data_IF_038012985186
#
_entry.id   IF_038012985186
#
_cell.length_a   1.000
_cell.length_b   1.000
_cell.length_c   1.000
_cell.angle_alpha   90.00
_cell.angle_beta   90.00
_cell.angle_gamma   90.00
#
_symmetry.space_group_name_H-M   'P 1'
#
loop_
_entity.id
_entity.type
_entity.pdbx_description
1 polymer ?
#
# COMPACT_ATOMS: atom_id res chain seq x y z
N UNK A 1 21.15 -31.79 -62.65
CA UNK A 1 21.77 -32.73 -63.31
C UNK A 1 22.18 -33.44 -61.71
N UNK A 2 21.20 -34.71 -62.15
CA UNK A 2 21.68 -35.64 -62.08
C UNK A 2 22.52 -36.76 -60.87
N UNK A 3 22.56 -37.54 -60.04
CA UNK A 3 21.14 -38.80 -60.24
C UNK A 3 21.76 -39.78 -59.38
N UNK A 4 20.80 -40.10 -59.15
CA UNK A 4 20.73 -41.96 -58.70
C UNK A 4 22.07 -43.05 -58.47
N UNK A 5 21.96 -43.71 -57.66
CA UNK A 5 20.67 -44.64 -57.36
C UNK A 5 21.12 -46.11 -56.69
N UNK A 6 20.34 -47.07 -55.78
CA UNK A 6 20.39 -48.03 -55.51
C UNK A 6 21.13 -49.44 -55.47
N UNK A 7 20.94 -50.02 -54.76
CA UNK A 7 20.65 -51.56 -55.11
C UNK A 7 21.09 -52.54 -53.32
N UNK A 8 20.13 -52.67 -53.14
CA UNK A 8 19.05 -54.18 -52.87
C UNK A 8 20.23 -55.39 -52.54
N UNK A 9 19.86 -56.23 -51.34
CA UNK A 9 19.51 -57.36 -51.03
C UNK A 9 21.01 -58.51 -51.31
N UNK A 10 20.87 -59.25 -50.21
CA UNK A 10 20.58 -60.69 -50.01
C UNK A 10 20.84 -61.30 -48.88
N UNK A 11 19.77 -61.76 -48.38
CA UNK A 11 19.58 -63.25 -47.88
C UNK A 11 20.07 -64.03 -46.82
N UNK A 12 19.40 -64.81 -46.31
CA UNK A 12 19.38 -65.61 -45.44
C UNK A 12 20.48 -66.69 -44.79
N UNK A 13 20.37 -67.04 -43.40
CA UNK A 13 20.41 -68.43 -42.87
C UNK A 13 20.09 -68.49 -41.35
N UNK A 14 19.64 -69.78 -41.54
CA UNK A 14 18.75 -70.09 -40.07
C UNK A 14 19.74 -71.04 -39.01
N UNK A 15 19.44 -70.82 -37.96
CA UNK A 15 19.58 -72.57 -37.50
C UNK A 15 18.92 -71.93 -35.89
N UNK A 16 18.61 -72.64 -35.78
CA UNK A 16 17.33 -73.12 -34.51
C UNK A 16 18.50 -73.65 -33.31
N UNK A 17 18.24 -73.03 -32.33
CA UNK A 17 18.13 -73.47 -30.77
C UNK A 17 18.15 -72.85 -29.78
N UNK A 18 17.35 -73.29 -28.76
CA UNK A 18 16.88 -73.50 -27.58
C UNK A 18 16.14 -72.08 -26.66
N UNK A 19 15.03 -72.84 -26.07
CA UNK A 19 14.32 -72.16 -25.33
C UNK A 19 14.71 -72.29 -24.16
N UNK A 20 15.05 -70.81 -23.38
CA UNK A 20 15.38 -70.86 -21.87
C UNK A 20 14.19 -69.96 -21.42
N UNK A 21 13.20 -70.08 -20.68
CA UNK A 21 11.99 -69.22 -19.77
C UNK A 21 12.98 -68.72 -19.06
N UNK A 22 13.03 -67.54 -18.90
CA UNK A 22 13.17 -66.58 -18.07
C UNK A 22 11.72 -65.86 -17.52
N UNK A 23 11.32 -66.26 -16.60
CA UNK A 23 9.93 -65.04 -15.78
C UNK A 23 10.71 -63.74 -15.55
N UNK A 24 10.37 -62.95 -16.40
CA UNK A 24 10.83 -61.49 -15.62
C UNK A 24 9.70 -61.13 -15.25
N UNK A 25 9.37 -60.83 -13.55
CA UNK A 25 8.84 -60.39 -12.82
C UNK A 25 8.80 -58.72 -13.23
N UNK A 26 7.87 -58.34 -14.34
CA UNK A 26 7.66 -56.40 -14.45
C UNK A 26 6.94 -56.29 -13.20
N UNK A 27 7.75 -56.00 -11.82
CA UNK A 27 6.97 -55.09 -11.08
C UNK A 27 6.77 -53.75 -11.36
N UNK A 28 5.67 -53.97 -11.81
CA UNK A 28 4.89 -52.63 -12.11
C UNK A 28 4.77 -51.64 -10.97
N UNK A 29 5.53 -50.59 -10.91
CA UNK A 29 5.77 -49.69 -9.83
C UNK A 29 4.29 -48.50 -10.29
N UNK A 30 3.49 -48.92 -9.98
CA UNK A 30 2.24 -48.25 -9.59
C UNK A 30 2.68 -46.66 -8.79
N UNK A 31 3.15 -45.88 -9.65
CA UNK A 31 3.33 -44.60 -9.00
C UNK A 31 1.75 -44.26 -8.22
N UNK A 32 1.49 -44.33 -6.96
CA UNK A 32 0.38 -43.96 -6.79
C UNK A 32 0.49 -41.93 -6.57
N UNK A 33 0.17 -41.70 -7.59
CA UNK A 33 0.03 -40.06 -7.51
C UNK A 33 -1.10 -40.24 -6.55
N UNK A 34 -0.69 -39.88 -4.88
CA UNK A 34 -0.91 -38.88 -4.34
C UNK A 34 -2.08 -37.45 -4.66
N UNK A 35 -3.00 -37.90 -4.51
CA UNK A 35 -3.98 -36.76 -4.98
C UNK A 35 -3.72 -35.33 -4.28
N UNK A 36 -2.65 -34.51 -4.83
CA UNK A 36 -2.46 -33.34 -4.50
C UNK A 36 -3.79 -33.08 -3.62
N UNK A 37 -3.34 -32.59 -2.46
CA UNK A 37 -4.51 -32.15 -1.15
C UNK A 37 -4.84 -30.59 -1.95
N UNK A 38 -6.15 -31.03 -2.51
CA UNK A 38 -6.84 -29.71 -2.80
C UNK A 38 -6.75 -28.66 -1.80
N UNK A 39 -6.48 -27.93 -1.70
CA UNK A 39 -6.90 -26.67 -1.01
C UNK A 39 -7.88 -26.76 -0.81
N UNK A 40 -8.96 -26.91 0.36
CA UNK A 40 -10.49 -26.81 0.45
C UNK A 40 -10.62 -25.57 0.13
N UNK A 41 -11.80 -25.18 -0.93
CA UNK A 41 -12.25 -24.06 -1.07
C UNK A 41 -12.98 -23.33 -0.08
N UNK A 42 -11.93 -22.52 0.62
CA UNK A 42 -12.31 -21.46 1.79
C UNK A 42 -13.61 -20.63 1.32
N UNK A 43 -14.88 -20.81 2.20
CA UNK A 43 -15.89 -19.80 1.73
C UNK A 43 -15.90 -19.10 3.10
N UNK A 44 -16.05 -17.40 2.68
CA UNK A 44 -16.03 -16.41 3.65
C UNK A 44 -17.70 -16.04 3.45
N UNK A 45 -18.16 -16.36 4.96
CA UNK A 45 -19.47 -15.12 4.67
C UNK A 45 -19.55 -14.37 5.71
N UNK A 46 -20.19 -13.16 5.36
CA UNK A 46 -20.19 -11.88 5.89
C UNK A 46 -21.27 -11.20 4.56
N UNK A 47 -21.94 -9.87 5.09
CA UNK A 47 -22.80 -8.95 4.99
C UNK A 47 -21.91 -7.82 3.62
N UNK A 48 -22.08 -7.96 2.55
CA UNK A 48 -21.27 -7.06 1.07
C UNK A 48 -21.82 -5.48 1.82
N UNK A 49 -20.07 -5.03 1.60
CA UNK A 49 -20.20 -3.45 2.38
C UNK A 49 -20.98 -2.82 1.62
N UNK A 50 -21.26 -2.92 0.61
CA UNK A 50 -22.05 -1.74 -0.49
C UNK A 50 -23.47 -1.50 -0.21
N UNK A 51 -23.75 -3.22 -0.09
CA UNK A 51 -25.37 -3.05 -0.03
C UNK A 51 -25.94 -3.69 1.07
N UNK A 52 -25.22 -3.85 1.90
CA UNK A 52 -25.50 -4.96 2.90
C UNK A 52 -26.31 -6.66 2.50
N UNK A 53 -26.05 -6.43 1.71
CA UNK A 53 -26.69 -8.03 1.30
C UNK A 53 -25.91 -9.11 2.21
N UNK A 54 -26.41 -10.17 2.24
CA UNK A 54 -25.46 -11.88 2.31
C UNK A 54 -25.22 -12.41 1.92
N UNK A 55 -23.87 -12.31 1.86
CA UNK A 55 -23.00 -13.22 0.59
C UNK A 55 -21.78 -14.24 0.97
N UNK A 56 -22.01 -14.93 0.31
CA UNK A 56 -20.68 -16.25 0.10
C UNK A 56 -19.73 -15.71 -0.46
N UNK A 57 -18.48 -15.74 -0.42
CA UNK A 57 -17.43 -15.53 -1.20
C UNK A 57 -16.33 -16.36 -1.13
N UNK A 58 -16.39 -17.28 -2.66
CA UNK A 58 -15.54 -18.71 -2.89
C UNK A 58 -14.15 -18.01 -3.15
N UNK A 59 -12.87 -18.67 -1.85
CA UNK A 59 -11.71 -18.60 -2.50
C UNK A 59 -11.24 -20.02 -2.82
N UNK A 60 -10.17 -19.58 -3.96
CA UNK A 60 -9.96 -20.78 -4.31
C UNK A 60 -8.32 -20.07 -5.04
N UNK A 61 -6.89 -20.91 -4.77
CA UNK A 61 -6.07 -20.17 -5.12
C UNK A 61 -5.52 -19.16 -4.73
N UNK A 62 -5.87 -18.19 -3.40
CA UNK A 62 -5.80 -17.26 -2.62
C UNK A 62 -6.74 -15.95 -3.65
N UNK A 63 -7.59 -16.27 -4.60
CA UNK A 63 -8.24 -15.51 -5.19
C UNK A 63 -9.88 -15.74 -4.79
N UNK A 64 -10.43 -14.60 -5.49
CA UNK A 64 -12.05 -14.82 -5.29
C UNK A 64 -12.21 -15.49 -6.56
N UNK A 65 -12.73 -16.63 -6.29
CA UNK A 65 -13.57 -17.68 -7.42
C UNK A 65 -14.94 -17.12 -7.94
N UNK A 66 -15.95 -16.94 -7.09
CA UNK A 66 -16.55 -17.25 -6.96
C UNK A 66 -17.60 -15.63 -5.98
N UNK A 67 -18.73 -15.32 -6.67
CA UNK A 67 -19.44 -14.04 -4.57
C UNK A 67 -20.83 -15.05 -5.36
N UNK A 68 -21.83 -15.52 -4.33
CA UNK A 68 -22.66 -15.75 -4.37
C UNK A 68 -23.49 -15.36 -2.97
N UNK A 69 -25.25 -15.44 -3.72
CA UNK A 69 -26.12 -14.63 -2.55
C UNK A 69 -26.23 -15.75 -1.47
N UNK A 70 -25.98 -15.16 -0.30
CA UNK A 70 -26.38 -15.88 0.85
C UNK A 70 -27.89 -15.79 0.90
N UNK A 71 -28.88 -17.01 0.86
CA UNK A 71 -30.43 -16.75 0.86
C UNK A 71 -30.34 -17.04 2.56
N UNK A 72 -29.73 -17.81 3.60
CA UNK A 72 -29.95 -17.92 4.84
C UNK A 72 -29.60 -16.78 5.74
N UNK A 73 -30.75 -15.83 6.64
CA UNK A 73 -30.11 -15.13 7.26
C UNK A 73 -28.86 -15.91 8.60
N UNK A 74 -28.51 -15.69 8.84
CA UNK A 74 -26.98 -15.90 10.10
C UNK A 74 -27.64 -15.05 11.58
N UNK A 75 -27.87 -15.67 12.27
CA UNK A 75 -28.51 -15.20 13.79
C UNK A 75 -27.34 -14.69 14.28
N UNK A 76 -25.88 -14.69 13.65
CA UNK A 76 -24.64 -14.19 14.26
C UNK A 76 -24.24 -12.57 14.01
N UNK A 77 -23.81 -12.08 14.85
CA UNK A 77 -23.20 -10.55 14.57
C UNK A 77 -22.94 -10.18 13.19
N UNK A 78 -23.47 -9.68 12.57
CA UNK A 78 -23.66 -8.86 11.37
C UNK A 78 -21.85 -8.14 11.07
N UNK A 79 -21.13 -9.27 10.55
CA UNK A 79 -19.99 -8.78 9.95
C UNK A 79 -20.10 -8.59 8.11
N UNK A 80 -19.81 -7.28 8.29
CA UNK A 80 -19.55 -7.09 6.81
C UNK A 80 -17.90 -7.34 6.11
N UNK A 81 -18.08 -7.28 4.64
CA UNK A 81 -17.18 -7.88 4.22
C UNK A 81 -16.48 -6.76 2.76
N UNK A 82 -15.56 -6.97 2.98
CA UNK A 82 -14.84 -5.86 2.27
C UNK A 82 -13.50 -5.97 1.55
N UNK A 83 -12.90 -5.24 0.75
CA UNK A 83 -11.66 -5.67 -0.03
C UNK A 83 -10.49 -5.18 1.27
N UNK A 84 -9.48 -5.72 1.93
CA UNK A 84 -8.70 -5.22 2.53
C UNK A 84 -7.76 -3.62 2.08
N UNK A 85 -7.60 -2.99 3.25
CA UNK A 85 -7.19 -1.90 3.10
C UNK A 85 -5.73 -1.83 2.54
N UNK A 86 -5.42 -0.48 1.59
CA UNK A 86 -4.32 -0.17 1.10
C UNK A 86 -3.76 0.87 1.91
N UNK A 87 -2.84 1.19 1.95
CA UNK A 87 -2.14 2.00 2.63
C UNK A 87 -0.72 3.02 2.35
N UNK A 88 -0.98 4.02 1.26
CA UNK A 88 0.27 4.33 0.85
C UNK A 88 0.70 5.42 1.53
N UNK A 89 0.94 5.39 2.91
CA UNK A 89 1.74 6.36 3.33
C UNK A 89 1.67 6.32 4.31
N UNK A 90 2.56 5.56 4.95
CA UNK A 90 2.31 4.64 6.67
C UNK A 90 4.49 5.27 6.92
N UNK A 91 4.99 5.69 7.79
CA UNK A 91 6.03 6.15 8.26
C UNK A 91 6.62 5.14 8.96
N UNK A 92 6.00 4.17 10.00
CA UNK A 92 6.30 2.93 10.72
C UNK A 92 4.89 2.54 11.38
N UNK A 93 5.01 1.40 12.64
CA UNK A 93 4.21 1.18 13.62
C UNK A 93 4.52 0.12 14.71
N UNK A 94 3.64 0.26 15.75
CA UNK A 94 4.34 -0.50 16.91
C UNK A 94 5.66 -0.71 17.18
N UNK A 95 6.48 0.98 17.17
CA UNK A 95 7.71 0.99 17.06
C UNK A 95 8.86 0.72 16.20
N UNK A 96 8.60 0.46 15.08
CA UNK A 96 9.56 0.23 13.89
C UNK A 96 9.11 1.36 13.19
N UNK A 97 10.25 2.25 13.03
CA UNK A 97 10.66 3.28 12.03
C UNK A 97 11.13 3.09 10.36
N UNK A 98 10.54 3.50 9.47
CA UNK A 98 10.89 2.54 8.25
C UNK A 98 12.15 3.77 7.68
N UNK A 99 11.70 5.08 8.76
CA UNK A 99 13.33 5.55 8.33
C UNK A 99 14.64 5.68 9.45
N UNK A 100 14.18 5.01 10.44
CA UNK A 100 14.98 4.27 11.73
C UNK A 100 16.40 4.17 11.18
N UNK A 101 17.76 4.43 12.01
CA UNK A 101 18.83 4.02 11.40
C UNK A 101 19.29 2.69 11.40
N UNK A 102 18.08 1.77 12.40
CA UNK A 102 18.63 0.38 13.04
C UNK A 102 17.65 -0.02 12.58
N UNK A 103 16.91 -0.15 11.12
CA UNK A 103 16.00 -1.00 10.77
C UNK A 103 16.39 -1.72 10.35
N UNK A 104 15.25 -3.29 10.76
CA UNK A 104 15.35 -4.99 10.35
C UNK A 104 14.46 -5.22 9.37
N UNK A 105 14.20 -6.43 8.81
CA UNK A 105 13.74 -7.65 8.26
C UNK A 105 13.04 -7.71 9.06
N UNK A 106 13.14 -8.05 10.39
CA UNK A 106 12.08 -8.56 11.44
C UNK A 106 11.29 -7.59 11.65
N UNK A 107 11.88 -6.16 11.62
CA UNK A 107 11.33 -4.95 12.07
C UNK A 107 9.96 -5.10 11.22
N UNK A 108 10.07 -5.22 9.66
CA UNK A 108 9.24 -5.26 8.87
C UNK A 108 8.38 -5.95 8.91
N UNK A 109 8.56 -7.54 9.35
CA UNK A 109 7.57 -8.54 9.51
C UNK A 109 6.28 -7.91 10.80
N UNK A 110 7.40 -7.43 11.66
CA UNK A 110 6.77 -7.10 13.09
C UNK A 110 5.48 -6.24 12.18
N UNK A 111 5.90 -5.23 12.06
CA UNK A 111 4.99 -4.10 11.47
C UNK A 111 3.92 -4.74 10.75
N UNK A 112 4.40 -5.23 9.58
CA UNK A 112 3.08 -5.68 8.92
C UNK A 112 2.22 -6.73 9.52
N UNK A 113 2.47 -7.58 9.88
CA UNK A 113 1.48 -8.29 11.47
C UNK A 113 0.69 -7.32 12.29
N UNK A 114 1.42 -6.39 12.54
CA UNK A 114 0.55 -5.37 13.36
C UNK A 114 -0.56 -4.45 12.39
N UNK A 115 -0.12 -4.49 11.21
CA UNK A 115 -1.15 -4.01 10.56
C UNK A 115 -2.82 -4.71 9.75
N UNK A 116 -1.82 -5.91 9.75
CA UNK A 116 -3.26 -6.84 9.60
C UNK A 116 -4.02 -6.70 10.77
N UNK A 117 -3.66 -6.02 11.72
CA UNK A 117 -4.69 -6.33 12.42
C UNK A 117 -5.99 -5.53 12.78
N UNK A 118 -5.24 -4.62 12.08
CA UNK A 118 -6.16 -3.34 11.67
C UNK A 118 -6.57 -3.17 10.20
N UNK A 119 -6.80 -4.17 9.91
CA UNK A 119 -7.38 -4.66 8.38
C UNK A 119 -6.50 -3.45 7.21
N UNK A 120 -5.40 -3.47 7.36
CA UNK A 120 -4.32 -3.41 6.39
C UNK A 120 -3.94 -4.66 5.62
N UNK A 121 -3.72 -4.99 4.36
CA UNK A 121 -3.84 -5.88 3.73
C UNK A 121 -2.28 -5.80 2.72
N UNK A 122 -2.77 -4.14 2.22
CA UNK A 122 -0.71 -3.56 1.47
C UNK A 122 -0.98 -2.37 1.57
N UNK A 123 0.06 -2.15 2.04
CA UNK A 123 0.92 -0.72 2.50
C UNK A 123 2.41 -0.56 1.68
N UNK A 124 2.51 1.21 1.52
CA UNK A 124 3.69 1.16 0.54
C UNK A 124 4.75 2.06 2.17
N UNK A 125 5.78 1.07 2.52
CA UNK A 125 6.38 1.61 3.52
C UNK A 125 7.19 2.80 3.23
N UNK A 126 7.26 4.50 4.27
CA UNK A 126 7.15 5.65 3.83
C UNK A 126 8.74 5.67 4.10
N UNK A 127 9.65 5.96 3.44
CA UNK A 127 11.00 6.51 3.93
C UNK A 127 10.96 7.84 3.78
N UNK A 128 11.27 8.96 4.53
CA UNK A 128 10.99 9.99 4.78
C UNK A 128 12.67 10.25 4.97
N UNK A 129 12.65 11.73 4.15
CA UNK A 129 14.04 12.91 4.25
C UNK A 129 14.88 12.67 5.78
N UNK A 130 15.87 11.83 5.15
CA UNK A 130 16.94 11.51 6.17
C UNK A 130 18.22 11.92 5.72
N UNK A 131 19.55 11.42 6.03
CA UNK A 131 20.94 11.01 5.30
C UNK A 131 20.61 9.90 4.12
N UNK A 132 21.06 10.40 3.40
CA UNK A 132 21.44 9.40 2.23
C UNK A 132 21.80 8.13 2.62
N UNK A 133 22.96 7.69 2.89
CA UNK A 133 23.37 6.39 3.41
C UNK A 133 22.30 5.92 3.97
N UNK A 134 21.56 6.50 4.91
CA UNK A 134 20.58 5.91 5.62
C UNK A 134 19.14 5.72 4.66
N UNK A 135 18.84 6.50 4.63
CA UNK A 135 17.69 5.96 3.25
C UNK A 135 17.85 5.21 2.12
N UNK A 136 19.12 5.02 1.87
CA UNK A 136 19.78 4.10 0.86
C UNK A 136 19.93 2.75 1.32
N UNK A 137 20.07 2.31 2.84
CA UNK A 137 20.14 1.25 3.08
C UNK A 137 18.98 0.98 3.80
N UNK A 138 17.93 1.57 4.43
CA UNK A 138 16.66 1.52 4.40
C UNK A 138 15.70 0.96 3.57
N UNK A 139 16.19 1.15 1.99
CA UNK A 139 15.41 0.87 0.85
C UNK A 139 15.98 -0.25 0.75
N UNK A 140 17.19 -1.24 0.34
CA UNK A 140 17.92 -1.92 0.46
C UNK A 140 17.40 -3.27 1.79
N UNK A 141 17.10 -2.71 3.09
CA UNK A 141 16.00 -3.54 4.44
C UNK A 141 14.60 -4.00 3.63
N UNK A 142 13.70 -2.92 3.11
CA UNK A 142 13.00 -2.68 2.49
C UNK A 142 12.49 -3.79 1.38
N UNK A 143 13.50 -3.57 0.77
CA UNK A 143 13.85 -4.83 -0.56
C UNK A 143 13.57 -5.73 -0.03
N UNK A 144 14.96 -6.44 0.66
CA UNK A 144 14.50 -7.69 0.98
C UNK A 144 13.47 -8.05 1.88
N UNK A 145 12.58 -7.30 2.51
CA UNK A 145 11.14 -7.78 3.27
C UNK A 145 10.49 -8.01 2.38
N UNK A 146 10.33 -7.12 1.12
CA UNK A 146 9.23 -7.30 -0.37
C UNK A 146 9.56 -8.82 -0.60
N UNK A 147 10.71 -9.37 -0.39
CA UNK A 147 11.55 -10.73 -0.58
C UNK A 147 10.54 -11.95 -0.04
N UNK A 148 10.50 -11.27 1.02
CA UNK A 148 10.22 -12.03 2.18
C UNK A 148 8.61 -12.95 2.08
N UNK A 149 8.54 -13.98 2.70
CA UNK A 149 7.82 -15.26 1.94
C UNK A 149 6.42 -14.73 2.43
N UNK A 150 6.42 -15.00 3.76
CA UNK A 150 5.12 -14.61 4.71
C UNK A 150 4.26 -12.75 4.46
N UNK A 151 5.23 -11.86 3.99
CA UNK A 151 4.78 -10.91 4.45
C UNK A 151 5.01 -9.47 2.85
N UNK A 152 5.79 -9.97 1.96
CA UNK A 152 6.09 -9.13 0.80
C UNK A 152 5.14 -9.18 -0.09
N UNK A 153 4.08 -9.64 -0.37
CA UNK A 153 2.79 -9.56 -0.95
C UNK A 153 1.92 -8.72 -0.74
N UNK A 154 2.29 -8.14 0.79
CA UNK A 154 1.89 -6.85 1.27
C UNK A 154 2.74 -5.58 1.09
N UNK A 155 3.37 -5.73 0.80
CA UNK A 155 4.32 -4.75 0.38
C UNK A 155 4.45 -4.19 -1.41
N UNK A 156 3.48 -3.43 -2.23
CA UNK A 156 3.31 -3.39 -3.60
C UNK A 156 4.52 -2.54 -3.94
N UNK A 157 4.98 -1.74 -3.43
CA UNK A 157 5.75 -0.74 -3.42
C UNK A 157 6.19 0.47 -2.17
N UNK A 158 7.42 0.67 -2.62
CA UNK A 158 7.81 2.27 -1.70
C UNK A 158 7.20 3.49 -1.94
N UNK A 159 7.11 4.01 -0.59
CA UNK A 159 7.09 5.19 -1.21
C UNK A 159 8.46 6.30 -0.41
N UNK A 160 8.62 7.15 -1.32
CA UNK A 160 9.92 8.24 -0.91
C UNK A 160 9.62 9.03 -0.38
N UNK A 161 9.25 10.10 0.37
CA UNK A 161 9.06 11.58 0.85
C UNK A 161 10.15 12.47 1.19
N UNK A 162 10.57 13.25 -0.14
CA UNK A 162 11.41 13.70 0.50
C UNK A 162 13.05 12.87 -0.05
N UNK A 163 14.24 13.47 0.09
CA UNK A 163 14.80 14.10 0.51
C UNK A 163 14.00 16.04 -0.12
N UNK A 164 13.78 15.92 -1.57
CA UNK A 164 13.35 16.89 -2.86
C UNK A 164 12.15 17.25 -2.00
N UNK A 165 12.33 18.11 -0.83
CA UNK A 165 11.59 18.72 -0.55
C UNK A 165 11.50 20.34 -0.23
N UNK A 166 10.62 21.49 0.13
CA UNK A 166 10.73 22.43 0.58
C UNK A 166 11.93 22.41 1.90
N UNK A 167 13.15 23.62 1.90
CA UNK A 167 13.61 23.57 2.86
C UNK A 167 12.98 24.88 4.01
N UNK A 168 11.73 25.75 3.24
CA UNK A 168 11.40 26.64 4.18
C UNK A 168 10.63 26.35 5.31
N UNK A 169 10.73 27.05 6.73
CA UNK A 169 10.02 26.52 7.83
C UNK A 169 8.63 26.31 7.94
N UNK A 170 7.86 25.78 8.77
CA UNK A 170 6.51 25.34 8.39
C UNK A 170 6.10 24.58 7.17
N UNK A 171 6.59 24.46 5.88
CA UNK A 171 6.57 23.61 4.74
C UNK A 171 6.88 22.51 4.83
N UNK A 172 8.51 22.49 5.61
CA UNK A 172 9.31 20.97 5.27
C UNK A 172 8.46 20.34 6.45
N UNK A 173 7.74 20.77 7.13
CA UNK A 173 7.09 19.92 8.57
C UNK A 173 7.96 19.81 9.66
N UNK A 174 8.26 18.61 9.91
CA UNK A 174 8.69 17.67 10.66
C UNK A 174 10.35 16.84 10.05
N UNK A 175 10.52 17.34 8.81
CA UNK A 175 11.64 17.14 8.41
C UNK A 175 12.67 18.03 8.49
N UNK A 176 14.16 17.09 8.61
CA UNK A 176 15.20 17.84 8.97
C UNK A 176 15.91 18.01 7.91
N UNK A 177 16.41 19.89 7.95
CA UNK A 177 16.48 21.22 7.18
C UNK A 177 18.03 20.15 6.12
N UNK A 178 18.83 19.57 7.43
CA UNK A 178 20.11 19.42 7.30
C UNK A 178 20.00 18.37 6.28
N UNK A 179 19.07 17.86 5.58
CA UNK A 179 19.39 16.49 4.73
C UNK A 179 18.30 16.71 3.31
N UNK A 180 17.58 17.93 3.45
CA UNK A 180 17.02 18.46 2.35
C UNK A 180 17.71 18.71 1.61
N UNK A 181 17.50 18.57 -0.31
CA UNK A 181 18.05 18.54 -0.80
C UNK A 181 17.15 19.04 -2.11
N UNK A 182 18.02 19.36 -3.42
CA UNK A 182 17.40 19.74 -4.40
C UNK A 182 17.56 18.36 -5.52
N UNK A 183 16.33 18.06 -6.21
CA UNK A 183 16.14 17.12 -7.14
C UNK A 183 17.49 16.46 -7.79
N UNK A 184 18.13 15.37 -7.64
CA UNK A 184 18.89 15.31 -8.37
C UNK A 184 18.57 13.57 -8.65
N UNK A 185 18.81 12.78 -10.32
CA UNK A 185 17.86 12.16 -11.21
C UNK A 185 19.13 10.61 -10.77
N UNK A 186 20.46 11.37 -10.61
CA UNK A 186 21.35 10.60 -10.35
C UNK A 186 21.53 9.78 -9.15
N UNK A 187 21.45 10.86 -8.44
CA UNK A 187 20.68 10.22 -6.85
C UNK A 187 20.25 9.39 -6.50
N UNK A 188 19.07 9.97 -7.37
CA UNK A 188 17.86 8.66 -6.88
C UNK A 188 18.41 7.86 -7.77
N UNK A 189 18.34 7.46 -8.94
CA UNK A 189 18.28 6.05 -9.36
C UNK A 189 19.30 5.28 -8.48
N UNK A 190 20.48 5.74 -7.78
CA UNK A 190 21.22 4.54 -6.41
C UNK A 190 20.23 4.58 -5.23
N UNK A 191 19.10 5.10 -5.33
CA UNK A 191 18.20 4.41 -4.10
C UNK A 191 16.95 4.05 -4.76
N UNK A 192 16.87 3.58 -6.18
CA UNK A 192 15.81 3.20 -6.71
C UNK A 192 16.51 1.73 -7.40
N UNK A 193 18.09 1.65 -7.13
CA UNK A 193 18.61 0.86 -7.25
C UNK A 193 19.23 -0.35 -5.95
N UNK A 194 18.95 0.70 -4.77
CA UNK A 194 18.86 -0.10 -3.34
C UNK A 194 17.24 -0.86 -3.31
N UNK A 195 16.47 0.08 -3.58
CA UNK A 195 14.95 -0.32 -3.62
C UNK A 195 14.58 -1.79 -4.11
N UNK A 196 15.77 -2.16 -5.25
CA UNK A 196 14.98 -3.15 -6.31
C UNK A 196 14.52 -2.39 -7.26
N UNK A 197 14.27 -1.45 -7.69
CA UNK A 197 12.92 -0.62 -8.42
C UNK A 197 11.32 -0.67 -7.87
N UNK A 198 12.00 -0.44 -6.70
CA UNK A 198 10.25 -0.88 -5.46
C UNK A 198 10.02 0.32 -5.30
N UNK A 199 10.43 2.03 -5.56
CA UNK A 199 9.88 2.90 -5.28
C UNK A 199 9.22 3.09 -6.34
N UNK A 200 7.66 3.47 -6.21
CA UNK A 200 6.61 3.39 -6.48
C UNK A 200 5.90 4.75 -6.70
N UNK A 201 6.37 5.73 -5.56
CA UNK A 201 5.37 6.85 -5.11
C UNK A 201 6.50 7.95 -4.81
N UNK A 202 6.93 9.14 -4.79
CA UNK A 202 7.53 10.41 -4.97
C UNK A 202 7.02 11.41 -4.21
N UNK A 203 6.72 11.90 -3.10
CA UNK A 203 6.94 13.46 -2.84
C UNK A 203 7.78 14.39 -2.88
N UNK A 204 7.61 15.18 -3.82
CA UNK A 204 8.64 16.28 -3.73
C UNK A 204 8.20 17.46 -4.11
N UNK A 205 8.66 18.85 -3.85
CA UNK A 205 7.87 20.37 -3.59
C UNK A 205 8.53 20.34 -5.39
N UNK A 206 7.60 21.17 -6.23
CA UNK A 206 7.52 21.51 -7.18
C UNK A 206 8.10 22.83 -7.66
N UNK A 207 8.41 23.67 -6.29
CA UNK A 207 8.44 25.17 -6.72
C UNK A 207 10.70 25.08 -6.92
N UNK A 208 11.34 23.43 -6.37
CA UNK A 208 12.64 23.44 -6.53
C UNK A 208 13.44 23.65 -8.05
N UNK A 209 14.44 24.03 -7.87
CA UNK A 209 15.49 23.89 -9.30
C UNK A 209 15.38 22.29 -9.36
N UNK A 210 15.44 22.25 -10.71
CA UNK A 210 15.68 20.63 -11.28
C UNK A 210 13.96 19.77 -11.39
N UNK A 211 13.26 20.12 -9.96
CA UNK A 211 11.93 19.57 -9.84
C UNK A 211 11.45 18.99 -11.35
N UNK A 212 10.85 20.23 -12.25
CA UNK A 212 10.16 19.83 -13.39
C UNK A 212 10.62 18.50 -14.26
N UNK A 213 12.05 18.90 -14.52
CA UNK A 213 12.88 17.81 -15.19
C UNK A 213 12.87 16.63 -14.90
N UNK A 214 13.07 16.43 -13.11
CA UNK A 214 13.10 15.05 -12.63
C UNK A 214 11.80 14.39 -12.63
N UNK A 215 10.80 15.41 -12.41
CA UNK A 215 9.28 15.05 -12.67
C UNK A 215 8.79 14.12 -13.41
N UNK A 216 9.47 14.65 -14.58
CA UNK A 216 9.43 14.10 -16.39
C UNK A 216 10.18 12.74 -16.31
N UNK A 217 11.40 12.77 -15.60
CA UNK A 217 12.15 11.35 -15.49
C UNK A 217 11.57 10.30 -14.33
N UNK A 218 10.66 10.48 -13.41
CA UNK A 218 9.98 9.77 -12.64
C UNK A 218 9.02 9.42 -13.23
N UNK A 219 7.89 10.08 -14.08
CA UNK A 219 6.96 9.46 -14.63
C UNK A 219 7.07 8.69 -15.93
N UNK A 220 8.51 8.95 -16.47
CA UNK A 220 8.90 8.26 -17.65
C UNK A 220 9.07 6.76 -16.92
N UNK A 221 9.66 6.45 -15.77
CA UNK A 221 10.03 5.45 -15.22
C UNK A 221 8.93 4.99 -14.59
N UNK A 222 7.64 4.89 -14.99
CA UNK A 222 6.19 4.33 -14.56
C UNK A 222 6.14 4.90 -13.03
N UNK A 223 7.02 5.91 -12.53
CA UNK A 223 6.68 6.39 -10.90
C UNK A 223 5.42 6.94 -10.52
N UNK A 224 4.85 7.20 -9.74
CA UNK A 224 3.51 7.85 -9.50
C UNK A 224 4.33 9.54 -8.44
N UNK A 225 4.17 10.44 -9.15
CA UNK A 225 4.78 11.50 -8.52
C UNK A 225 3.95 12.17 -7.58
N UNK A 226 4.01 13.04 -6.71
CA UNK A 226 3.11 12.94 -5.47
C UNK A 226 3.44 14.87 -4.95
N UNK A 227 3.05 15.81 -5.22
CA UNK A 227 3.44 17.22 -4.89
C UNK A 227 3.04 17.14 -3.05
N UNK A 228 3.73 17.69 -2.16
CA UNK A 228 3.60 17.55 -0.97
C UNK A 228 4.95 18.56 -0.12
N UNK A 229 4.61 18.99 0.67
CA UNK A 229 6.21 19.65 1.47
C UNK A 229 6.58 20.81 0.69
N UNK A 230 5.64 21.63 0.25
CA UNK A 230 6.25 22.76 -0.43
C UNK A 230 5.46 23.99 -0.84
N UNK A 231 6.18 24.99 -0.79
CA UNK A 231 5.58 26.15 -1.13
C UNK A 231 5.45 26.65 -2.47
N UNK A 232 5.04 25.76 -3.45
CA UNK A 232 4.43 25.98 -5.12
C UNK A 232 3.68 27.11 -5.39
N UNK A 233 3.73 27.95 -5.94
CA UNK A 233 3.05 28.57 -6.81
C UNK A 233 1.66 27.87 -7.48
N UNK A 234 0.63 28.32 -8.23
CA UNK A 234 -0.06 27.75 -8.96
C UNK A 234 0.52 27.69 -10.28
N UNK A 235 1.63 28.51 -10.94
CA UNK A 235 2.43 28.11 -12.41
C UNK A 235 3.05 27.04 -11.84
N UNK A 236 4.04 26.89 -10.58
CA UNK A 236 4.98 25.21 -10.33
C UNK A 236 4.04 24.08 -10.48
N UNK A 237 2.75 24.71 -9.89
CA UNK A 237 2.29 23.19 -9.39
C UNK A 237 1.39 22.78 -10.99
N UNK A 238 0.97 23.96 -11.49
CA UNK A 238 0.71 23.79 -13.14
C UNK A 238 1.71 22.75 -14.08
N UNK A 239 2.96 23.56 -13.74
CA UNK A 239 4.50 22.85 -14.51
C UNK A 239 4.41 21.46 -14.02
N UNK A 240 4.24 20.96 -12.55
CA UNK A 240 4.09 19.73 -12.45
C UNK A 240 3.38 18.67 -12.97
N UNK A 241 2.29 19.39 -12.77
CA UNK A 241 0.67 18.46 -13.26
C UNK A 241 0.95 18.58 -15.27
N UNK A 242 1.43 19.08 -15.38
CA UNK A 242 2.04 19.03 -17.29
C UNK A 242 3.32 17.97 -17.44
N UNK A 243 3.86 18.22 -16.28
CA UNK A 243 5.43 17.17 -16.45
C UNK A 243 4.84 15.75 -15.94
N UNK A 244 3.69 15.77 -15.50
CA UNK A 244 2.91 14.18 -15.16
C UNK A 244 2.74 13.97 -13.65
N UNK A 245 2.61 15.30 -12.69
CA UNK A 245 2.34 14.95 -11.28
C UNK A 245 1.09 14.72 -11.29
N UNK A 246 0.35 13.44 -10.56
CA UNK A 246 -0.85 13.22 -10.36
C UNK A 246 -1.65 13.32 -8.59
N UNK A 247 -0.89 13.35 -7.91
CA UNK A 247 -1.51 13.70 -6.77
C UNK A 247 -0.21 14.67 -5.77
N UNK A 248 -1.80 14.73 -4.81
CA UNK A 248 -0.55 15.79 -4.07
C UNK A 248 -0.85 15.09 -2.58
N UNK A 249 -0.04 14.71 -1.61
CA UNK A 249 0.43 14.34 -0.90
C UNK A 249 -0.01 15.40 0.61
N UNK A 250 -0.87 14.26 1.30
CA UNK A 250 -1.36 14.61 2.64
C UNK A 250 -2.24 16.58 2.78
N UNK A 251 -2.90 16.28 1.54
CA UNK A 251 -3.08 18.25 1.34
C UNK A 251 -3.70 18.49 2.30
N UNK A 252 -3.70 19.46 3.12
CA UNK A 252 -3.75 20.65 4.14
C UNK A 252 -2.89 20.65 5.02
N UNK A 253 -1.48 19.23 4.72
CA UNK A 253 -0.30 19.16 5.91
C UNK A 253 0.59 19.35 5.24
N UNK A 254 2.01 19.22 5.69
CA UNK A 254 2.90 19.40 5.18
C UNK A 254 2.92 21.23 4.83
N UNK A 255 2.23 22.21 5.44
CA UNK A 255 1.87 23.67 5.06
C UNK A 255 2.15 24.60 6.01
N UNK A 256 2.75 25.49 6.01
CA UNK A 256 2.84 26.54 7.33
C UNK A 256 1.46 26.88 7.67
N UNK A 257 1.74 27.28 9.18
CA UNK A 257 0.31 27.82 9.67
C UNK A 257 0.06 29.15 9.08
N UNK A 258 0.93 29.77 8.80
CA UNK A 258 0.36 31.55 8.45
C UNK A 258 0.57 31.24 6.69
N UNK A 259 0.00 30.96 6.06
CA UNK A 259 -0.01 31.55 4.60
C UNK A 259 -1.07 32.34 3.72
N UNK A 260 -0.49 32.82 2.87
CA UNK A 260 -1.36 33.83 2.03
C UNK A 260 -2.79 33.26 1.80
N UNK A 261 -4.04 34.23 2.17
CA UNK A 261 -5.14 33.74 1.72
C UNK A 261 -5.53 33.12 0.18
N UNK A 262 -4.89 33.85 -0.36
CA UNK A 262 -5.24 33.83 -2.10
C UNK A 262 -4.09 32.94 -3.17
N UNK A 263 -2.71 33.09 -2.30
CA UNK A 263 -1.80 32.79 -3.07
C UNK A 263 -0.80 31.89 -2.12
N UNK A 264 -1.52 30.43 -2.05
CA UNK A 264 -0.97 29.34 -1.46
C UNK A 264 -0.93 28.14 -2.01
N UNK A 265 -0.57 27.13 -1.49
CA UNK A 265 -0.62 25.82 -2.20
C UNK A 265 -1.80 25.23 -2.38
N UNK A 266 -2.35 25.57 -1.11
CA UNK A 266 -3.26 24.31 -1.22
C UNK A 266 -4.74 24.77 -2.30
N UNK A 267 -4.80 25.91 -2.78
CA UNK A 267 -6.07 26.35 -3.51
C UNK A 267 -5.44 25.53 -5.56
N UNK A 268 -4.67 25.79 -5.58
CA UNK A 268 -4.38 25.05 -6.79
C UNK A 268 -4.22 23.76 -7.06
N UNK A 269 -3.86 22.89 -5.68
CA UNK A 269 -3.96 21.33 -5.55
C UNK A 269 -5.24 20.86 -5.71
N UNK A 270 -6.26 22.09 -4.75
CA UNK A 270 -7.58 21.68 -4.55
C UNK A 270 -8.44 21.59 -5.55
N UNK A 271 -8.45 22.70 -6.53
CA UNK A 271 -8.73 23.43 -7.87
C UNK A 271 -8.12 22.64 -9.04
N UNK A 272 -7.22 21.31 -9.00
CA UNK A 272 -6.81 20.78 -10.29
C UNK A 272 -6.98 19.47 -10.45
N UNK A 273 -7.93 19.36 -11.67
CA UNK A 273 -8.80 17.90 -12.07
C UNK A 273 -7.73 16.62 -11.98
N UNK A 274 -6.80 17.26 -12.60
CA UNK A 274 -5.79 16.07 -13.02
C UNK A 274 -5.03 15.37 -11.65
N UNK A 275 -4.84 15.91 -10.05
CA UNK A 275 -4.65 15.43 -9.12
C UNK A 275 -5.54 15.00 -8.30
N UNK A 276 -5.36 13.49 -7.95
CA UNK A 276 -6.21 12.68 -7.02
C UNK A 276 -5.56 13.19 -5.49
N UNK A 277 -6.28 13.35 -4.22
CA UNK A 277 -5.59 14.04 -3.29
C UNK A 277 -5.21 13.16 -2.31
N UNK A 278 -3.97 13.18 -1.56
CA UNK A 278 -4.25 12.30 -0.02
C UNK A 278 -4.30 12.82 0.48
N UNK A 279 -5.32 12.75 1.80
CA UNK A 279 -5.64 13.33 2.70
C UNK A 279 -5.33 12.23 4.38
N UNK A 280 -5.30 12.66 5.39
CA UNK A 280 -4.75 12.60 6.68
C UNK A 280 -6.33 12.50 7.63
N UNK A 281 -6.86 11.82 7.68
CA UNK A 281 -8.62 12.15 8.21
C UNK A 281 -8.95 11.47 9.13
N UNK A 282 -8.07 11.94 10.09
CA UNK A 282 -7.67 11.16 11.93
C UNK A 282 -8.81 12.31 12.36
N UNK A 283 -9.18 13.05 12.31
CA UNK A 283 -9.84 14.18 13.22
C UNK A 283 -9.19 15.57 13.96
N UNK A 284 -7.16 15.32 13.37
CA UNK A 284 -6.90 15.87 14.68
C UNK A 284 -5.77 17.03 13.16
N UNK A 285 -5.49 16.05 12.19
CA UNK A 285 -4.73 17.13 11.02
C UNK A 285 -5.77 17.82 10.41
N UNK A 286 -6.60 17.67 9.79
CA UNK A 286 -7.42 18.24 8.86
C UNK A 286 -8.60 18.43 10.46
N UNK A 287 -9.32 19.74 10.34
CA UNK A 287 -10.53 20.16 10.60
C UNK A 287 -11.53 19.75 10.41
N UNK A 288 -12.98 19.52 11.21
CA UNK A 288 -14.03 19.21 9.84
C UNK A 288 -14.40 19.34 8.76
N UNK A 289 -14.15 21.14 9.09
CA UNK A 289 -14.42 21.92 7.64
C UNK A 289 -13.79 22.01 6.60
N UNK A 290 -12.64 21.85 7.24
CA UNK A 290 -11.53 20.73 5.35
C UNK A 290 -11.88 19.70 5.27
N UNK A 291 -12.00 18.86 6.01
CA UNK A 291 -12.18 16.98 5.37
C UNK A 291 -12.96 17.69 4.72
N UNK A 292 -14.48 18.46 4.49
CA UNK A 292 -15.60 18.54 3.89
C UNK A 292 -15.38 19.01 2.55
N UNK A 293 -14.50 20.16 3.03
CA UNK A 293 -14.58 21.22 1.53
C UNK A 293 -13.83 20.34 0.70
N UNK A 294 -12.58 19.42 0.55
CA UNK A 294 -11.79 18.72 0.16
C UNK A 294 -12.52 17.49 -0.22
N UNK A 295 -13.36 16.83 0.25
CA UNK A 295 -14.30 15.79 -0.05
C UNK A 295 -15.81 16.20 -1.23
N UNK A 296 -15.90 17.84 -0.33
CA UNK A 296 -16.94 18.40 -2.09
C UNK A 296 -16.54 18.78 -3.08
N UNK A 297 -15.33 18.97 -2.95
CA UNK A 297 -14.58 19.53 -4.18
C UNK A 297 -13.78 18.65 -4.76
N UNK A 298 -13.57 17.24 -4.08
CA UNK A 298 -12.47 16.21 -5.47
C UNK A 298 -13.53 14.63 -5.24
N UNK A 299 -14.29 14.90 -4.28
CA UNK A 299 -15.43 13.46 -4.71
C UNK A 299 -14.89 12.90 -3.59
N UNK A 300 -15.24 11.31 -3.64
CA UNK A 300 -14.43 10.18 -3.49
C UNK A 300 -13.90 9.48 -4.07
N UNK A 301 -14.08 9.85 -5.55
CA UNK A 301 -13.55 9.50 -7.10
C UNK A 301 -11.76 9.36 -6.52
N UNK A 302 -11.16 11.02 -6.44
CA UNK A 302 -10.45 11.74 -6.13
C UNK A 302 -9.71 11.65 -5.03
N UNK A 303 -10.39 10.94 -4.08
CA UNK A 303 -9.39 11.21 -2.68
C UNK A 303 -9.03 9.78 -2.38
N UNK A 304 -7.76 9.65 -1.86
CA UNK A 304 -7.37 8.72 -0.80
C UNK A 304 -7.04 9.00 0.20
N UNK A 305 -7.70 7.72 1.07
CA UNK A 305 -7.24 8.25 2.82
C UNK A 305 -5.71 7.11 2.78
N UNK A 306 -5.16 8.35 3.43
CA UNK A 306 -3.61 7.38 4.14
C UNK A 306 -3.53 8.12 5.73
N UNK A 307 -2.77 6.64 6.57
CA UNK A 307 -2.98 7.45 7.70
C UNK A 307 -1.69 7.76 8.05
N UNK A 308 -0.69 8.63 7.06
CA UNK A 308 1.06 9.09 7.78
C UNK A 308 1.26 8.23 9.15
N UNK A 309 0.70 7.12 9.24
CA UNK A 309 1.52 6.82 11.42
C UNK A 309 2.54 6.88 11.31
N UNK A 310 2.69 7.43 12.22
CA UNK A 310 4.58 6.95 13.09
C UNK A 310 4.73 5.83 13.37
N UNK A 311 5.81 5.03 13.68
CA UNK A 311 6.79 4.16 14.51
C UNK A 311 5.58 4.10 15.74
N UNK A 312 5.19 5.31 16.45
CA UNK A 312 4.21 5.49 17.90
C UNK A 312 2.94 4.67 17.61
N UNK A 313 2.32 4.62 16.50
CA UNK A 313 0.98 4.40 16.69
C UNK A 313 1.00 2.88 16.41
N UNK A 314 -0.17 2.64 17.60
CA UNK A 314 -0.48 1.45 18.25
C UNK A 314 0.18 0.68 19.31
N UNK A 315 0.77 1.62 19.51
CA UNK A 315 1.53 1.83 21.09
C UNK A 315 1.07 2.18 22.28
N UNK A 316 0.86 2.01 23.51
CA UNK A 316 0.85 2.97 24.77
C UNK A 316 0.56 4.45 24.85
N UNK A 317 -0.15 5.22 25.27
CA UNK A 317 0.43 6.18 25.17
C UNK A 317 1.45 6.16 26.66
N UNK A 318 1.85 7.88 26.00
CA UNK A 318 3.24 7.78 26.84
C UNK A 318 4.35 8.54 26.15
N UNK A 319 5.28 9.05 26.85
CA UNK A 319 6.53 9.73 26.76
C UNK A 319 7.34 8.50 25.67
N UNK A 320 8.28 9.00 24.72
CA UNK A 320 8.48 8.51 24.23
C UNK A 320 10.10 9.02 23.21
N UNK A 321 11.00 8.41 23.20
CA UNK A 321 12.29 9.20 22.56
C UNK A 321 12.43 8.57 21.14
N UNK A 322 12.42 9.58 19.82
CA UNK A 322 12.90 9.36 18.81
C UNK A 322 14.36 9.92 18.69
N UNK A 323 15.25 9.45 18.04
CA UNK A 323 16.74 10.31 17.93
C UNK A 323 16.89 10.81 19.25
N UNK A 324 17.27 12.02 19.41
CA UNK A 324 16.86 13.37 19.82
C UNK A 324 16.36 13.87 20.68
N UNK A 325 14.77 13.48 19.71
CA UNK A 325 13.87 14.70 20.06
C UNK A 325 13.09 13.18 21.19
N UNK A 326 12.12 14.14 22.02
CA UNK A 326 11.09 13.75 22.86
C UNK A 326 9.48 13.49 22.08
N UNK A 327 8.88 13.00 22.25
CA UNK A 327 7.43 12.64 21.85
C UNK A 327 6.82 12.55 23.03
N UNK A 328 5.20 12.68 22.75
CA UNK A 328 4.37 12.42 23.81
C UNK A 328 3.15 11.56 22.70
N UNK A 329 3.17 10.61 22.92
CA UNK A 329 2.03 10.04 22.40
C UNK A 329 0.82 10.07 23.53
N UNK A 330 -0.22 10.49 22.90
CA UNK A 330 -2.08 10.72 23.50
C UNK A 330 -2.60 9.53 22.49
N UNK A 331 -4.20 9.38 23.63
CA UNK A 331 -5.13 8.27 22.34
C UNK A 331 -5.20 8.92 20.75
N UNK A 332 -4.85 10.25 20.60
CA UNK A 332 -4.95 11.11 19.56
C UNK A 332 -3.71 11.47 18.64
N UNK A 333 -3.28 11.66 19.45
CA UNK A 333 -1.69 12.52 18.51
C UNK A 333 -0.90 11.84 19.02
N UNK A 334 0.21 12.11 18.01
CA UNK A 334 1.71 11.86 18.47
C UNK A 334 1.54 13.61 18.43
N UNK A 335 2.89 14.40 19.09
CA UNK A 335 3.51 15.51 19.18
C UNK A 335 4.51 15.88 20.00
N UNK A 336 5.36 17.12 19.76
CA UNK A 336 6.69 17.27 19.96
C UNK A 336 5.87 18.20 21.35
N UNK A 337 6.34 18.25 22.75
CA UNK A 337 6.69 18.73 24.00
C UNK A 337 6.88 19.95 23.46
N UNK A 338 6.11 20.86 23.99
CA UNK A 338 6.34 22.47 24.07
C UNK A 338 6.21 23.16 22.35
N UNK A 339 5.58 22.29 21.85
CA UNK A 339 5.59 22.77 20.08
C UNK A 339 3.85 22.49 19.86
N UNK A 340 3.28 23.58 18.76
CA UNK A 340 2.26 23.34 18.50
C UNK A 340 2.29 22.81 17.27
N UNK A 341 2.57 21.47 17.24
CA UNK A 341 3.27 20.79 15.69
C UNK A 341 3.04 19.39 16.42
N UNK A 342 1.85 18.33 15.37
CA UNK A 342 1.91 17.38 15.12
C UNK A 342 3.11 16.96 14.86
N UNK A 343 3.73 15.36 15.46
CA UNK A 343 4.65 15.06 14.58
C UNK A 343 4.42 13.67 13.77
N UNK A 344 3.12 13.93 13.53
CA UNK A 344 2.44 12.56 12.86
C UNK A 344 1.37 11.55 13.28
N UNK A 345 0.75 11.01 12.53
CA UNK A 345 -0.47 10.35 13.03
C UNK A 345 -0.12 9.61 14.59
N UNK A 346 -0.97 8.97 14.97
CA UNK A 346 -1.30 8.13 15.89
C UNK A 346 -1.84 6.90 15.82
N UNK A 347 -2.72 7.48 14.74
CA UNK A 347 -4.09 6.18 14.15
C UNK A 347 -4.02 5.42 12.98
N UNK A 348 -4.64 4.44 12.55
CA UNK A 348 -4.14 3.33 11.59
C UNK A 348 -5.17 4.06 10.78
N UNK A 349 -4.99 3.77 9.16
CA UNK A 349 -5.82 3.97 8.29
C UNK A 349 -7.81 3.76 8.54
N UNK A 350 -8.40 2.97 9.71
CA UNK A 350 -9.52 2.65 9.96
C UNK A 350 -9.81 3.69 10.95
N UNK A 351 -9.44 4.39 11.58
CA UNK A 351 -9.82 6.19 12.16
C UNK A 351 -10.18 6.96 11.27
N UNK A 352 -9.27 7.04 10.15
CA UNK A 352 -9.35 7.85 8.47
C UNK A 352 -10.93 7.60 8.10
N UNK A 353 -11.36 6.34 7.89
CA UNK A 353 -12.18 5.77 6.93
C UNK A 353 -13.73 6.09 8.14
N UNK A 354 -13.25 6.20 9.74
CA UNK A 354 -14.17 6.56 10.55
C UNK A 354 -15.03 7.71 10.44
N UNK A 355 -13.82 8.80 10.55
CA UNK A 355 -13.98 10.39 10.68
C UNK A 355 -14.30 10.99 9.60
N UNK A 356 -13.80 10.09 8.12
CA UNK A 356 -14.47 10.32 6.63
C UNK A 356 -15.56 10.37 6.90
N UNK A 357 -16.40 9.44 7.23
CA UNK A 357 -17.84 9.16 7.55
C UNK A 357 -18.81 9.92 8.74
N UNK A 358 -17.81 10.35 9.76
CA UNK A 358 -18.38 11.28 10.81
C UNK A 358 -18.73 12.64 10.07
N UNK A 359 -17.56 13.04 9.29
CA UNK A 359 -17.60 14.62 8.86
C UNK A 359 -18.27 14.59 7.77
N UNK A 360 -18.03 13.53 6.63
CA UNK A 360 -18.54 14.10 5.22
C UNK A 360 -19.98 13.26 4.93
N UNK A 361 -20.49 12.53 5.90
CA UNK A 361 -21.72 11.87 6.18
C UNK A 361 -21.76 10.66 4.83
N UNK A 362 -20.47 10.13 4.34
CA UNK A 362 -20.61 9.41 3.08
C UNK A 362 -20.95 8.24 3.77
N UNK A 363 -21.05 7.29 2.69
CA UNK A 363 -21.20 5.70 2.85
C UNK A 363 -19.86 4.90 3.37
N UNK A 364 -20.15 3.91 4.14
CA UNK A 364 -19.18 2.76 4.16
C UNK A 364 -18.32 2.59 3.10
N UNK A 365 -19.53 2.46 1.67
CA UNK A 365 -19.07 2.33 0.61
C UNK A 365 -18.15 3.44 -0.04
N UNK A 366 -18.03 4.29 -0.20
CA UNK A 366 -17.73 5.76 -0.54
C UNK A 366 -16.06 5.46 0.26
N UNK A 367 -15.89 5.16 1.80
CA UNK A 367 -14.93 5.57 2.84
C UNK A 367 -14.02 4.53 2.04
N UNK A 368 -14.31 3.42 2.23
CA UNK A 368 -13.75 1.72 1.87
C UNK A 368 -13.24 2.06 0.61
N UNK A 369 -13.97 2.80 -0.40
CA UNK A 369 -13.31 2.99 -1.93
C UNK A 369 -11.96 4.11 -1.53
N UNK A 370 -12.24 4.88 -0.64
CA UNK A 370 -11.03 6.11 -0.62
C UNK A 370 -10.02 5.29 0.14
N UNK A 371 -9.95 4.36 0.72
CA UNK A 371 -8.77 3.89 1.52
C UNK A 371 -8.96 1.97 0.44
N UNK A 372 -9.51 1.86 -0.57
CA UNK A 372 -8.90 0.38 -1.29
C UNK A 372 -8.64 0.66 -2.78
N UNK A 373 -10.20 1.23 -3.62
CA UNK A 373 -9.80 0.88 -4.83
C UNK A 373 -9.45 2.15 -5.80
N UNK A 374 -9.44 3.51 -4.51
CA UNK A 374 -8.92 4.35 -5.64
C UNK A 374 -6.89 4.50 -5.11
N UNK A 375 -6.75 4.38 -3.90
CA UNK A 375 -5.24 4.26 -4.25
C UNK A 375 -4.69 2.46 -5.18
N UNK A 376 -5.87 1.05 -5.28
CA UNK A 376 -5.22 0.25 -6.28
C UNK A 376 -4.88 0.61 -7.54
N UNK A 377 -6.46 1.82 -8.38
CA UNK A 377 -5.90 1.99 -9.14
C UNK A 377 -5.19 2.99 -9.98
N UNK A 378 -4.75 4.21 -8.85
CA UNK A 378 -3.39 5.45 -9.09
C UNK A 378 -2.39 4.30 -9.36
N UNK A 379 -1.93 3.02 -8.63
CA UNK A 379 -0.87 2.46 -8.71
C UNK A 379 -0.88 1.34 -9.51
N UNK A 380 -2.03 1.11 -10.54
CA UNK A 380 -2.16 0.05 -11.08
C UNK A 380 -1.93 -1.80 -10.86
N UNK A 381 -2.63 -1.38 -9.54
CA UNK A 381 -2.76 -2.68 -8.39
C UNK A 381 -3.94 -3.71 -8.85
N UNK A 382 -4.24 -4.00 -10.00
CA UNK A 382 -5.11 -3.73 -11.09
C UNK A 382 -5.73 -5.60 -10.33
N UNK A 383 -5.28 -6.34 -9.67
CA UNK A 383 -5.54 -7.47 -8.87
C UNK A 383 -6.20 -7.14 -7.31
N UNK A 384 -5.97 -5.83 -6.96
CA UNK A 384 -6.38 -5.65 -5.55
C UNK A 384 -7.75 -4.35 -5.41
N UNK A 385 -8.17 -4.25 -4.13
CA UNK A 385 -9.19 -3.01 -4.31
C UNK A 385 -10.51 -3.30 -4.61
N UNK A 386 -11.08 -3.92 -4.44
CA UNK A 386 -12.39 -4.50 -4.95
C UNK A 386 -12.57 -6.28 -5.21
N UNK A 387 -14.00 -6.27 -4.26
CA UNK A 387 -14.51 -7.67 -4.23
C UNK A 387 -15.02 -8.04 -5.99
N UNK A 388 -14.16 -8.80 -6.60
CA UNK A 388 -14.74 -9.46 -7.89
C UNK A 388 -13.90 -10.83 -8.28
N UNK A 389 -14.85 -11.83 -8.40
CA UNK A 389 -14.23 -12.57 -9.49
C UNK A 389 -12.41 -12.50 -9.82
N UNK A 390 -11.52 -13.55 -10.04
CA UNK A 390 -10.50 -13.34 -10.50
C UNK A 390 -9.14 -12.26 -9.28
N UNK A 391 -10.01 -11.49 -8.50
CA UNK A 391 -9.40 -10.59 -7.88
C UNK A 391 -8.35 -11.36 -6.67
N UNK A 392 -7.38 -10.76 -6.54
CA UNK A 392 -6.76 -11.44 -5.03
C UNK A 392 -7.97 -11.45 -4.01
N UNK A 393 -7.69 -12.61 -3.13
CA UNK A 393 -8.57 -12.63 -1.80
C UNK A 393 -7.64 -11.88 -0.46
N UNK A 394 -7.52 -10.91 -0.75
CA UNK A 394 -7.58 -9.75 0.49
C UNK A 394 -8.59 -8.85 0.66
N UNK A 395 -8.85 -9.64 2.07
CA UNK A 395 -10.47 -9.25 2.28
C UNK A 395 -9.95 -9.04 4.22
N UNK A 396 -11.05 -8.25 4.23
CA UNK A 396 -11.40 -7.80 5.83
C UNK A 396 -13.28 -8.12 6.17
N UNK A 397 -12.98 -8.86 7.40
CA UNK A 397 -14.56 -8.95 7.93
C UNK A 397 -14.59 -7.43 9.18
N UNK A 398 -15.74 -7.33 9.16
CA UNK A 398 -15.63 -5.95 10.53
C UNK A 398 -17.04 -5.79 10.49
N UNK A 399 -17.65 -5.36 11.90
CA UNK A 399 -18.62 -4.95 12.17
C UNK A 399 -18.47 -3.56 12.21
N UNK A 400 -19.76 -3.00 12.60
CA UNK A 400 -20.14 -1.42 12.05
C UNK A 400 -20.67 -0.86 13.00
N UNK A 401 -20.00 0.02 14.00
CA UNK A 401 -21.36 0.55 14.81
C UNK A 401 -21.31 2.30 14.81
N UNK A 402 -22.57 2.91 14.72
CA UNK A 402 -22.54 4.23 14.38
C UNK A 402 -21.32 4.57 12.91
N UNK A 403 -20.77 4.89 13.23
CA UNK A 403 -19.83 5.65 12.26
C UNK A 403 -18.05 4.95 12.31
N UNK A 404 -18.37 3.93 13.50
CA UNK A 404 -16.90 2.84 13.84
C UNK A 404 -16.58 1.74 13.01
N UNK A 405 -15.91 1.25 12.58
CA UNK A 405 -15.52 -0.14 11.99
C UNK A 405 -14.30 -0.36 12.89
N UNK A 406 -15.20 -1.88 13.45
CA UNK A 406 -13.97 -3.12 14.54
C UNK A 406 -13.82 -4.30 13.15
N UNK A 407 -12.44 -4.31 13.08
CA UNK A 407 -11.93 -5.57 12.55
C UNK A 407 -11.97 -6.70 12.75
N UNK A 408 -12.30 -7.50 12.92
CA UNK A 408 -12.38 -8.78 12.88
C UNK A 408 -11.62 -10.39 12.72
N UNK A 409 -11.75 -10.18 11.15
CA UNK A 409 -10.91 -10.69 10.32
C UNK A 409 -10.12 -10.16 9.43
N UNK A 410 -8.95 -10.42 9.09
CA UNK A 410 -7.97 -10.38 7.79
C UNK A 410 -7.73 -11.03 7.33
N UNK A 411 -7.92 -11.46 5.66
CA UNK A 411 -7.58 -12.29 4.90
C UNK A 411 -6.22 -11.73 3.46
N UNK A 412 -5.12 -11.76 3.68
CA UNK A 412 -4.28 -11.67 2.56
C UNK A 412 -3.85 -12.85 1.81
N UNK A 413 -4.35 -12.67 0.58
CA UNK A 413 -4.02 -13.60 -0.81
C UNK A 413 -4.60 -15.17 -0.41
N UNK A 414 -5.94 -14.58 -0.28
CA UNK A 414 -6.75 -15.90 0.71
C UNK A 414 -6.43 -16.43 2.06
N UNK A 415 -5.77 -16.05 2.79
CA UNK A 415 -5.19 -16.91 4.28
C UNK A 415 -5.63 -15.83 4.97
N UNK A 416 -6.35 -16.51 6.24
CA UNK A 416 -6.37 -15.64 7.65
C UNK A 416 -4.89 -15.70 8.03
N UNK A 417 -4.93 -14.57 8.09
CA UNK A 417 -3.71 -12.99 8.97
C UNK A 417 -4.02 -12.99 10.36
N UNK A 418 -5.28 -12.55 10.52
CA UNK A 418 -5.69 -11.97 11.39
C UNK A 418 -7.30 -12.39 12.24
N UNK A 419 -7.75 -12.73 13.26
CA UNK A 419 -8.60 -13.53 13.79
C UNK A 419 -8.88 -12.82 15.04
N UNK A 420 -10.14 -11.90 15.69
CA UNK A 420 -9.92 -11.38 16.61
C UNK A 420 -10.48 -12.02 17.76
N UNK A 421 -9.66 -12.22 19.29
CA UNK A 421 -10.09 -13.57 19.79
C UNK A 421 -11.37 -12.90 20.21
#
# INVERSE_FOLDING_TARGET
MLNFANFQNRRKSKERMKIGIWISIFTIFSTILNPSKTEDDLIIEGFNYINSKPVFIHLKDGRISKIVPNKKSSNSPKLFVAPGLIDIQINGYVGVDFSGPNLTVEDVVKATKALWKVGVTSYFPTVITQDMSIIKKNLAILAKAKDHPDIGISIPGFHLEGPYISPKKGFRGAHLEKYIKKPDWKEFLELQKAAKNNIKLITLAPELEGAIPFIKNCVKNGLVVSLGHHNGTATDIQNAVNAGARMATHLGNGCANLINRHHNPIWPQLSEDLLKISIIADGYHLTKEEVRSFYKVKGFDNTILVSDALDLAGLPPGEYIRGERKLVLTPEVVKFPGENVLAGAASPITKCIDVMMEFTKCSIAEAIKMACSNPAEMFSLNHLGEILPNKRADLILFSKQANKIDIHKTFVNGKLVYSKK
#
